data_IF_883130444221
#
_entry.id   IF_883130444221
#
_cell.length_a   1.000
_cell.length_b   1.000
_cell.length_c   1.000
_cell.angle_alpha   90.00
_cell.angle_beta   90.00
_cell.angle_gamma   90.00
#
_symmetry.space_group_name_H-M   'P 1'
#
loop_
_entity.id
_entity.type
_entity.pdbx_description
1 polymer ?
#
# COMPACT_ATOMS: atom_id res chain seq x y z
N UNK A 1 -17.30 -1.87 -5.35
CA UNK A 1 -17.24 -0.91 -4.83
C UNK A 1 -16.40 0.30 -5.07
N UNK A 2 -16.78 1.20 -4.59
CA UNK A 2 -16.60 2.51 -5.92
C UNK A 2 -16.05 3.95 -4.60
N UNK A 3 -14.45 3.58 -4.21
CA UNK A 3 -13.99 4.68 -3.52
C UNK A 3 -12.45 4.84 -4.08
N UNK A 4 -11.79 5.24 -5.05
CA UNK A 4 -10.67 5.67 -5.41
C UNK A 4 -9.86 6.76 -5.35
N UNK A 5 -8.92 7.47 -4.38
CA UNK A 5 -8.42 8.34 -5.40
C UNK A 5 -7.38 8.19 -6.43
N UNK A 6 -7.13 9.01 -7.66
CA UNK A 6 -6.38 9.17 -8.74
C UNK A 6 -5.69 10.35 -8.93
N UNK A 7 -4.03 10.32 -8.96
CA UNK A 7 -3.53 11.84 -8.58
C UNK A 7 -3.26 11.85 -10.61
N UNK A 8 -3.19 11.98 -11.07
CA UNK A 8 -2.37 12.07 -12.60
C UNK A 8 -1.43 13.27 -12.94
N UNK A 9 -0.22 12.99 -13.52
CA UNK A 9 0.76 14.05 -13.78
C UNK A 9 0.93 14.00 -15.01
N UNK A 10 1.20 15.49 -15.67
CA UNK A 10 1.34 15.22 -16.78
C UNK A 10 2.89 15.85 -17.39
N UNK A 11 3.91 15.52 -18.12
CA UNK A 11 4.98 15.92 -17.96
C UNK A 11 5.31 16.13 -19.53
N UNK A 12 5.03 17.05 -20.44
CA UNK A 12 5.55 17.12 -21.48
C UNK A 12 6.87 17.55 -22.00
N UNK A 13 7.58 16.56 -22.86
CA UNK A 13 8.42 17.78 -23.57
C UNK A 13 8.20 17.42 -25.09
N UNK A 14 8.51 17.63 -25.69
CA UNK A 14 8.28 17.73 -27.63
C UNK A 14 9.80 16.85 -28.03
N UNK A 15 9.57 15.51 -28.01
CA UNK A 15 10.17 14.68 -28.83
C UNK A 15 9.26 13.89 -30.36
N UNK A 16 10.14 14.24 -31.15
CA UNK A 16 9.69 13.69 -32.51
C UNK A 16 8.30 12.59 -32.50
N UNK A 17 7.00 12.69 -33.09
CA UNK A 17 5.95 11.95 -33.76
C UNK A 17 6.53 10.32 -33.85
N UNK A 18 6.13 9.84 -33.09
CA UNK A 18 5.21 8.05 -33.96
C UNK A 18 4.11 8.53 -33.80
N UNK A 19 3.62 7.96 -35.22
CA UNK A 19 2.52 7.91 -35.68
C UNK A 19 1.08 7.00 -35.05
N UNK A 20 1.57 6.80 -33.76
CA UNK A 20 0.69 5.51 -33.34
C UNK A 20 -0.42 6.59 -32.29
N UNK A 21 0.22 8.32 -32.27
CA UNK A 21 -1.21 8.81 -31.22
C UNK A 21 -1.01 8.71 -29.84
N UNK A 22 0.07 7.57 -29.26
CA UNK A 22 -0.27 7.35 -28.01
C UNK A 22 0.99 7.88 -27.13
N UNK A 23 0.42 8.12 -25.57
CA UNK A 23 1.53 8.56 -24.95
C UNK A 23 1.88 7.79 -23.69
N UNK A 24 3.56 7.44 -24.08
CA UNK A 24 3.79 6.74 -23.05
C UNK A 24 3.49 7.16 -21.30
N UNK A 25 3.18 6.25 -20.41
CA UNK A 25 2.55 6.86 -19.30
C UNK A 25 2.98 5.50 -18.43
N UNK A 26 3.58 5.91 -17.13
CA UNK A 26 3.77 5.10 -16.01
C UNK A 26 3.20 4.92 -15.24
N UNK A 27 3.00 4.29 -14.50
CA UNK A 27 2.14 4.08 -13.37
C UNK A 27 2.66 3.31 -12.44
N UNK A 28 1.68 3.75 -11.12
CA UNK A 28 2.28 3.35 -9.60
C UNK A 28 0.91 2.96 -9.33
N UNK A 29 1.28 1.77 -8.27
CA UNK A 29 -0.32 1.54 -7.39
C UNK A 29 0.39 1.06 -6.29
N UNK A 30 -0.60 1.92 -5.55
CA UNK A 30 0.12 2.42 -4.12
C UNK A 30 -1.11 1.98 -2.92
N UNK A 31 -0.95 1.89 -1.75
CA UNK A 31 -1.81 2.42 -1.21
C UNK A 31 -1.81 3.31 -0.44
N UNK A 32 -2.50 4.90 0.63
CA UNK A 32 -2.46 5.82 1.04
C UNK A 32 -1.15 6.41 1.65
N UNK A 33 -0.60 4.98 1.81
CA UNK A 33 0.64 5.35 2.81
C UNK A 33 2.06 4.83 1.33
N UNK A 34 1.92 4.95 0.44
CA UNK A 34 3.19 4.74 -0.58
C UNK A 34 3.58 3.42 -0.33
N UNK A 35 2.57 2.34 -0.05
CA UNK A 35 3.44 0.70 0.06
C UNK A 35 2.85 0.70 -1.39
N UNK A 36 3.84 -0.11 -1.93
CA UNK A 36 3.57 -0.74 -3.66
C UNK A 36 2.33 -2.08 -3.50
N UNK A 37 1.77 -2.22 -4.49
CA UNK A 37 0.95 -3.41 -4.28
C UNK A 37 1.88 -4.31 -6.06
N UNK A 38 2.40 -5.17 -5.32
CA UNK A 38 3.35 -5.89 -6.23
C UNK A 38 2.55 -6.26 -7.38
N UNK A 39 2.78 -7.37 -8.44
CA UNK A 39 2.27 -8.39 -9.33
C UNK A 39 0.76 -8.55 -9.28
N UNK A 40 0.32 -6.83 -9.14
CA UNK A 40 -0.90 -6.70 -9.16
C UNK A 40 -1.55 -6.17 -10.33
N UNK A 41 -2.42 -7.43 -10.68
CA UNK A 41 -3.35 -6.79 -12.37
C UNK A 41 -3.69 -5.19 -12.54
N UNK A 42 -3.73 -4.67 -13.54
CA UNK A 42 -3.88 -3.61 -14.14
C UNK A 42 -4.92 -3.72 -15.32
N UNK A 43 -6.21 -3.26 -15.29
CA UNK A 43 -6.54 -3.10 -16.74
C UNK A 43 -7.17 -1.68 -16.97
N UNK A 44 -6.43 -1.69 -17.95
CA UNK A 44 -7.27 0.08 -18.69
C UNK A 44 -8.04 0.12 -19.85
N UNK A 45 -9.75 0.18 -19.40
CA UNK A 45 -10.72 0.18 -20.66
C UNK A 45 -10.90 1.23 -20.90
N UNK A 46 -11.02 1.55 -22.35
CA UNK A 46 -11.47 2.97 -23.19
C UNK A 46 -12.26 2.13 -24.17
N UNK A 47 -12.39 3.44 -25.62
CA UNK A 47 -13.47 2.53 -26.65
C UNK A 47 -12.34 1.98 -27.42
N UNK A 48 -11.11 2.49 -27.35
CA UNK A 48 -10.31 2.22 -28.32
C UNK A 48 -8.85 1.42 -27.44
N UNK A 49 -9.17 1.68 -26.05
CA UNK A 49 -7.61 1.20 -25.28
C UNK A 49 -8.53 0.09 -24.93
N UNK A 50 -7.39 -1.31 -24.59
CA UNK A 50 -7.51 -2.47 -23.86
C UNK A 50 -6.68 -3.15 -23.39
N UNK A 51 -6.03 -2.41 -22.51
CA UNK A 51 -4.67 -3.37 -21.92
C UNK A 51 -4.81 -3.39 -20.41
N UNK A 52 -3.86 -4.92 -20.32
CA UNK A 52 -3.58 -5.50 -19.05
C UNK A 52 -2.59 -5.90 -19.01
N UNK A 53 -1.91 -5.04 -17.98
CA UNK A 53 -1.02 -4.75 -17.08
C UNK A 53 -0.27 -5.58 -15.88
N UNK A 54 1.08 -6.07 -15.02
CA UNK A 54 1.06 -6.32 -13.95
C UNK A 54 2.35 -5.44 -13.25
N UNK A 55 1.78 -4.80 -12.15
CA UNK A 55 3.25 -4.59 -11.25
C UNK A 55 4.62 -4.94 -11.33
N UNK A 56 5.31 -4.05 -11.31
CA UNK A 56 6.63 -4.86 -10.66
C UNK A 56 6.26 -5.00 -8.95
N UNK A 57 7.96 -5.59 -8.64
CA UNK A 57 7.94 -5.32 -7.18
C UNK A 57 8.02 -3.74 -6.38
N UNK A 58 8.25 -3.01 -7.27
CA UNK A 58 8.09 -1.73 -6.37
C UNK A 58 6.32 -1.15 -7.01
N UNK A 59 5.56 -1.60 -7.23
CA UNK A 59 4.20 -1.56 -7.89
C UNK A 59 4.28 -0.89 -9.07
N UNK A 60 5.15 -0.92 -9.90
CA UNK A 60 5.26 0.38 -10.61
C UNK A 60 5.13 -0.58 -12.26
N UNK A 61 4.33 -0.26 -13.01
CA UNK A 61 4.13 -0.58 -14.66
C UNK A 61 3.74 0.40 -15.27
N UNK A 62 4.30 0.31 -17.09
CA UNK A 62 4.55 1.52 -17.87
C UNK A 62 3.03 0.55 -18.93
N UNK A 63 2.53 1.37 -19.51
CA UNK A 63 1.34 1.65 -20.58
C UNK A 63 1.48 2.65 -21.74
N UNK A 64 1.33 2.32 -23.10
CA UNK A 64 0.74 3.41 -23.88
C UNK A 64 -0.69 3.77 -24.12
N UNK A 65 -0.76 4.75 -23.68
CA UNK A 65 -1.96 5.11 -23.74
C UNK A 65 -2.74 6.27 -24.62
N UNK A 66 -3.76 5.50 -25.79
CA UNK A 66 -4.19 6.39 -26.91
C UNK A 66 -4.84 7.66 -26.38
N UNK A 67 -4.47 8.86 -26.73
CA UNK A 67 -4.72 9.68 -27.15
C UNK A 67 -6.35 10.35 -27.51
N UNK A 68 -7.08 10.89 -26.73
CA UNK A 68 -8.16 11.61 -27.30
C UNK A 68 -9.68 10.62 -26.90
N UNK A 69 -8.81 9.06 -26.42
CA UNK A 69 -9.85 8.28 -25.33
C UNK A 69 -9.99 8.38 -23.92
N UNK A 70 -11.13 7.82 -23.48
CA UNK A 70 -11.90 7.75 -22.11
C UNK A 70 -11.52 6.73 -21.54
N UNK A 71 -10.86 6.91 -20.74
CA UNK A 71 -10.58 5.34 -20.11
C UNK A 71 -10.64 5.17 -18.65
N UNK A 72 -10.72 3.90 -18.30
CA UNK A 72 -11.72 3.57 -17.35
C UNK A 72 -10.22 2.52 -16.47
N UNK A 73 -9.92 2.26 -15.14
CA UNK A 73 -8.95 1.68 -15.16
C UNK A 73 -9.69 1.04 -13.73
N UNK A 74 -9.53 -0.32 -13.59
CA UNK A 74 -9.44 -1.06 -12.17
C UNK A 74 -7.95 -2.22 -12.47
N UNK A 75 -8.11 -2.30 -10.93
CA UNK A 75 -6.61 -3.07 -10.58
C UNK A 75 -7.91 -4.84 -9.86
N UNK A 76 -6.86 -5.87 -9.81
CA UNK A 76 -7.46 -7.11 -9.28
C UNK A 76 -6.10 -7.44 -7.87
N UNK A 77 -7.09 -7.30 -6.78
CA UNK A 77 -6.50 -7.57 -5.34
C UNK A 77 -7.15 -8.74 -4.58
N UNK A 78 -6.57 -9.80 -4.51
CA UNK A 78 -7.10 -10.89 -4.03
C UNK A 78 -8.28 -11.30 -5.01
N UNK A 79 -8.40 -11.89 -5.91
CA UNK A 79 -9.31 -12.22 -7.21
C UNK A 79 -10.55 -11.32 -6.87
N UNK A 80 -10.13 -10.08 -6.36
CA UNK A 80 -11.34 -8.82 -6.65
C UNK A 80 -10.97 -7.76 -7.37
N UNK A 81 -12.26 -7.61 -8.26
CA UNK A 81 -12.04 -6.38 -9.11
C UNK A 81 -12.63 -4.95 -8.35
N UNK A 82 -11.34 -3.92 -8.68
CA UNK A 82 -11.58 -2.81 -7.70
C UNK A 82 -11.23 -1.74 -9.07
N UNK A 83 -12.63 -0.82 -9.50
CA UNK A 83 -12.60 -0.04 -10.49
C UNK A 83 -12.32 1.41 -9.88
N UNK A 84 -11.34 2.33 -10.19
CA UNK A 84 -10.84 3.35 -9.80
C UNK A 84 -11.98 4.42 -10.59
N UNK A 85 -12.62 5.52 -9.78
CA UNK A 85 -13.40 6.30 -10.35
C UNK A 85 -13.33 7.78 -11.13
N UNK A 86 -12.07 7.70 -10.71
CA UNK A 86 -11.39 8.16 -11.92
C UNK A 86 -10.99 8.22 -13.62
N UNK A 87 -11.38 8.91 -14.01
CA UNK A 87 -11.57 8.92 -15.74
C UNK A 87 -10.46 9.36 -15.96
N UNK A 88 -9.25 8.61 -17.24
CA UNK A 88 -7.95 9.20 -17.58
C UNK A 88 -8.53 9.45 -19.03
N UNK A 89 -8.12 10.88 -19.17
CA UNK A 89 -8.14 11.64 -20.71
C UNK A 89 -6.97 12.17 -21.09
N UNK A 90 -6.44 11.72 -21.80
CA UNK A 90 -5.19 12.62 -22.31
C UNK A 90 -5.45 13.57 -23.74
N UNK A 91 -5.15 14.89 -23.77
CA UNK A 91 -5.65 15.27 -24.76
C UNK A 91 -4.62 14.94 -26.47
N UNK A 92 -5.47 14.86 -27.25
CA UNK A 92 -4.37 14.46 -28.53
C UNK A 92 -4.51 15.78 -29.48
N UNK A 93 -4.48 16.95 -28.82
CA UNK A 93 -4.18 18.51 -29.73
C UNK A 93 -2.91 18.98 -28.68
N UNK A 94 -2.07 18.20 -27.73
CA UNK A 94 -1.49 18.31 -26.86
C UNK A 94 -0.15 17.82 -26.78
N UNK A 95 0.01 16.98 -27.85
CA UNK A 95 1.16 16.02 -28.17
C UNK A 95 2.00 15.53 -27.07
N UNK A 96 1.58 15.03 -25.97
CA UNK A 96 1.80 14.40 -24.74
C UNK A 96 2.53 13.03 -25.21
N UNK A 97 4.18 13.46 -24.71
CA UNK A 97 4.90 12.37 -25.04
C UNK A 97 5.13 11.26 -24.05
N UNK A 98 4.58 11.79 -22.75
CA UNK A 98 4.65 10.93 -21.44
C UNK A 98 3.70 11.69 -20.27
N UNK A 99 3.49 10.79 -19.42
CA UNK A 99 2.42 10.82 -18.31
C UNK A 99 2.83 9.96 -17.34
N UNK A 100 2.41 10.52 -16.37
CA UNK A 100 2.72 9.54 -14.53
C UNK A 100 1.26 9.50 -14.02
N UNK A 101 1.26 7.99 -14.03
CA UNK A 101 -0.83 7.38 -13.11
C UNK A 101 -0.34 6.96 -11.85
N UNK A 102 -0.70 7.95 -10.91
CA UNK A 102 -0.72 7.77 -9.20
C UNK A 102 -1.96 6.89 -8.74
N UNK A 103 -2.22 5.61 -8.91
CA UNK A 103 -3.10 4.62 -8.57
C UNK A 103 -3.29 4.55 -6.65
N UNK A 104 -4.13 5.11 -6.28
CA UNK A 104 -4.02 4.98 -4.47
C UNK A 104 -5.46 4.02 -4.01
N UNK A 105 -4.89 3.03 -3.39
CA UNK A 105 -6.32 1.85 -3.41
C UNK A 105 -6.13 1.65 -1.46
N UNK A 106 -6.82 2.15 -0.81
CA UNK A 106 -7.04 1.51 0.49
C UNK A 106 -8.01 0.49 0.47
N UNK A 107 -7.71 -0.92 1.14
CA UNK A 107 -8.41 -1.76 1.09
C UNK A 107 -9.04 -2.35 2.69
N UNK A 108 -8.53 -1.06 3.56
CA UNK A 108 -8.76 -1.03 5.17
C UNK A 108 -10.37 -0.92 5.33
N UNK A 109 -10.81 -1.71 6.18
CA UNK A 109 -12.06 -1.58 6.44
C UNK A 109 -11.96 -0.40 7.62
N UNK A 110 -10.95 -0.68 8.79
CA UNK A 110 -10.76 -0.24 9.65
C UNK A 110 -9.32 -0.46 10.58
N UNK A 111 -8.38 0.43 10.73
CA UNK A 111 -6.98 0.51 11.92
C UNK A 111 -7.40 0.36 13.28
N UNK A 112 -6.83 -0.35 13.95
CA UNK A 112 -6.89 -0.61 15.39
C UNK A 112 -5.40 -0.61 15.80
N UNK A 113 -5.03 0.81 16.20
CA UNK A 113 -3.32 0.69 16.91
C UNK A 113 -3.74 0.23 18.55
N UNK A 114 -2.76 -0.18 18.21
CA UNK A 114 -2.09 -1.36 19.80
C UNK A 114 -1.34 -0.28 20.59
N UNK A 115 -2.22 0.55 21.46
CA UNK A 115 -1.60 1.36 22.20
C UNK A 115 -0.81 1.18 23.36
N UNK A 116 -0.75 -0.17 23.34
CA UNK A 116 0.51 -0.37 24.34
C UNK A 116 1.87 -1.07 23.67
N UNK A 117 1.59 -1.90 22.73
CA UNK A 117 2.58 -2.99 22.09
C UNK A 117 3.94 -2.04 21.94
N UNK A 118 4.69 -1.17 22.46
CA UNK A 118 5.99 -0.90 22.23
C UNK A 118 6.86 -1.81 22.47
N UNK A 119 7.94 -1.65 20.69
CA UNK A 119 9.30 -2.16 21.25
C UNK A 119 9.96 -1.55 22.00
N UNK A 120 11.16 -2.22 22.67
CA UNK A 120 12.26 -1.21 22.96
C UNK A 120 13.00 -0.97 21.81
N UNK A 121 13.89 0.14 21.61
CA UNK A 121 14.91 0.46 20.71
C UNK A 121 15.90 -0.13 20.60
N UNK A 122 15.20 -0.97 18.63
CA UNK A 122 16.09 -2.16 17.97
C UNK A 122 16.04 -2.95 18.20
N UNK A 123 14.77 -3.62 19.44
CA UNK A 123 14.42 -4.98 19.42
C UNK A 123 13.14 -5.12 18.62
N UNK A 124 12.94 -6.71 18.34
CA UNK A 124 11.43 -7.18 17.54
C UNK A 124 10.74 -8.03 18.80
N UNK A 125 11.59 -8.14 19.87
CA UNK A 125 10.86 -9.43 21.15
C UNK A 125 9.87 -8.76 21.45
N UNK A 126 8.73 -9.54 22.10
CA UNK A 126 6.93 -9.39 21.88
C UNK A 126 7.31 -9.71 23.63
N UNK A 127 7.35 -8.26 24.49
CA UNK A 127 7.31 -8.85 25.80
C UNK A 127 6.46 -9.20 26.51
N UNK A 128 5.84 -10.53 27.75
CA UNK A 128 4.67 -10.37 28.13
C UNK A 128 3.89 -10.07 28.30
N UNK A 129 3.89 -9.15 29.05
CA UNK A 129 3.02 -7.45 29.48
C UNK A 129 1.84 -7.49 28.05
N UNK A 130 2.18 -7.91 26.73
CA UNK A 130 2.05 -7.25 25.85
C UNK A 130 1.03 -8.72 25.34
N UNK A 131 0.94 -9.89 26.06
CA UNK A 131 0.09 -10.77 25.61
C UNK A 131 -1.25 -10.66 26.28
N UNK A 132 -1.96 -9.97 26.43
CA UNK A 132 -2.99 -9.92 27.01
C UNK A 132 -3.68 -8.84 25.39
N UNK A 133 -2.96 -8.16 25.36
CA UNK A 133 -3.54 -7.35 24.13
C UNK A 133 -3.40 -7.62 22.72
N UNK A 134 -2.64 -8.87 22.77
CA UNK A 134 -2.38 -9.78 21.46
C UNK A 134 -3.34 -11.34 21.59
N UNK A 135 -3.60 -11.81 22.80
CA UNK A 135 -4.97 -12.74 22.68
C UNK A 135 -6.12 -11.92 22.48
N UNK A 136 -6.26 -10.54 23.10
CA UNK A 136 -7.86 -9.94 22.32
C UNK A 136 -7.90 -9.73 20.42
N UNK A 137 -6.90 -9.81 20.44
CA UNK A 137 -6.60 -9.57 18.61
C UNK A 137 -6.63 -10.82 18.26
N UNK A 138 -6.39 -12.28 19.02
CA UNK A 138 -6.67 -13.81 18.52
C UNK A 138 -8.12 -13.88 18.43
N UNK A 139 -8.40 -13.94 19.90
CA UNK A 139 -9.83 -13.82 20.36
C UNK A 139 -11.27 -13.42 19.13
N UNK A 140 -10.38 -12.31 18.45
CA UNK A 140 -11.64 -11.50 17.53
C UNK A 140 -10.45 -12.38 16.17
N UNK A 141 -10.20 -12.30 16.11
CA UNK A 141 -9.65 -13.35 14.23
C UNK A 141 -10.01 -14.42 14.69
N UNK A 142 -9.91 -15.46 15.76
CA UNK A 142 -10.76 -16.53 15.98
C UNK A 142 -11.88 -16.35 15.59
N UNK A 143 -12.68 -15.67 16.26
CA UNK A 143 -14.31 -15.24 15.75
C UNK A 143 -14.61 -15.23 14.40
N UNK A 144 -13.91 -13.81 13.98
CA UNK A 144 -14.16 -13.63 12.77
C UNK A 144 -13.13 -14.14 11.87
N UNK A 145 -13.71 -15.38 11.24
CA UNK A 145 -13.11 -16.47 10.32
C UNK A 145 -12.41 -15.88 8.57
N UNK A 146 -13.30 -14.50 8.49
CA UNK A 146 -13.28 -14.17 7.19
C UNK A 146 -12.51 -13.06 6.68
N UNK A 147 -12.02 -12.41 8.21
CA UNK A 147 -11.27 -11.11 8.12
C UNK A 147 -10.03 -11.40 8.11
N UNK A 148 -9.18 -10.73 7.24
CA UNK A 148 -7.65 -10.71 6.97
C UNK A 148 -7.00 -9.32 7.12
N UNK A 149 -6.22 -9.37 8.05
CA UNK A 149 -5.44 -8.07 8.65
C UNK A 149 -3.97 -7.33 8.01
N UNK A 150 -3.93 -6.58 8.10
CA UNK A 150 -2.64 -6.29 7.61
C UNK A 150 -1.64 -5.79 9.32
N UNK A 151 -0.84 -5.99 9.84
CA UNK A 151 0.08 -5.85 10.86
C UNK A 151 0.93 -4.84 10.08
N UNK A 152 1.14 -3.68 10.62
CA UNK A 152 1.27 -2.63 10.06
C UNK A 152 2.77 -2.12 11.16
N UNK A 153 3.74 -2.24 10.88
CA UNK A 153 5.50 -2.16 12.29
C UNK A 153 5.72 -0.61 11.69
N UNK A 154 5.80 0.40 12.92
CA UNK A 154 6.38 1.61 12.45
C UNK A 154 8.19 1.92 13.79
N UNK A 155 8.54 2.38 12.99
CA UNK A 155 9.88 3.07 13.83
C UNK A 155 9.94 4.60 14.01
N UNK A 156 10.54 4.85 15.22
CA UNK A 156 10.87 6.36 15.23
C UNK A 156 12.25 6.41 14.28
N UNK A 157 12.83 7.90 13.95
CA UNK A 157 13.71 8.60 13.16
C UNK A 157 14.99 7.97 13.37
N UNK A 158 15.48 7.17 14.47
CA UNK A 158 16.52 6.94 14.93
C UNK A 158 16.94 5.89 14.11
N UNK A 159 17.76 6.31 13.12
CA UNK A 159 18.71 5.05 12.26
C UNK A 159 19.02 5.27 10.96
N UNK A 160 18.90 5.08 10.06
CA UNK A 160 19.14 4.93 8.56
C UNK A 160 18.08 4.34 8.27
N UNK A 161 16.77 4.50 6.95
CA UNK A 161 15.71 4.38 6.07
C UNK A 161 15.45 3.04 6.00
N UNK A 162 16.66 2.59 5.57
CA UNK A 162 17.06 0.83 5.40
C UNK A 162 16.51 0.02 6.17
N UNK A 163 17.74 0.53 7.68
CA UNK A 163 17.66 -0.20 8.63
C UNK A 163 15.91 -0.22 9.68
N UNK A 164 15.53 0.98 9.64
CA UNK A 164 14.18 1.45 9.84
C UNK A 164 13.36 0.64 9.32
N UNK A 165 13.00 0.76 7.85
CA UNK A 165 12.51 -0.13 6.88
C UNK A 165 12.17 -1.71 7.72
N UNK A 166 13.64 -3.04 7.81
CA UNK A 166 14.07 -3.30 8.08
C UNK A 166 13.29 -3.78 9.41
N UNK A 167 13.52 -3.24 10.41
CA UNK A 167 12.99 -3.00 12.11
C UNK A 167 11.70 -3.13 11.95
N UNK A 168 10.93 -2.20 11.44
CA UNK A 168 9.68 -2.47 11.52
C UNK A 168 8.73 -3.43 10.49
N UNK A 169 9.89 -4.05 9.42
CA UNK A 169 9.02 -5.20 9.39
C UNK A 169 9.18 -6.47 9.93
N UNK A 170 10.55 -6.63 10.63
CA UNK A 170 10.71 -7.99 11.67
C UNK A 170 9.68 -7.50 13.14
N UNK A 171 9.16 -6.32 13.39
CA UNK A 171 8.62 -6.26 14.05
C UNK A 171 7.15 -6.76 13.88
N UNK A 172 6.11 -6.56 12.87
CA UNK A 172 5.10 -7.08 12.17
C UNK A 172 5.30 -8.46 12.15
N UNK A 173 6.29 -9.20 11.17
CA UNK A 173 6.42 -10.58 11.38
C UNK A 173 6.31 -11.16 12.71
N UNK A 174 6.97 -10.59 14.25
CA UNK A 174 6.95 -10.97 15.29
C UNK A 174 5.66 -11.32 15.69
N UNK A 175 4.54 -10.46 15.61
CA UNK A 175 3.31 -10.24 16.11
C UNK A 175 2.80 -11.37 15.01
N UNK A 176 2.97 -11.17 13.90
CA UNK A 176 1.91 -12.47 13.19
C UNK A 176 2.68 -13.98 13.32
N UNK A 177 3.99 -14.32 13.72
CA UNK A 177 4.47 -15.02 14.27
C UNK A 177 3.57 -15.67 16.17
N UNK A 178 3.37 -14.99 16.71
CA UNK A 178 2.42 -15.11 17.64
C UNK A 178 1.05 -15.61 17.66
N UNK A 179 0.48 -14.84 16.81
CA UNK A 179 -1.01 -15.07 16.57
C UNK A 179 -1.16 -16.15 15.49
N UNK A 180 -0.32 -16.66 14.51
CA UNK A 180 0.04 -18.19 13.72
C UNK A 180 0.45 -18.88 14.45
N UNK A 181 1.00 -19.11 16.04
CA UNK A 181 1.46 -19.95 16.74
C UNK A 181 0.37 -20.26 17.77
N UNK A 182 -0.70 -19.59 17.49
CA UNK A 182 -1.91 -19.93 18.25
C UNK A 182 -3.27 -20.02 17.65
N UNK A 183 -2.76 -20.35 16.58
CA UNK A 183 -3.57 -21.04 15.30
C UNK A 183 -4.82 -20.26 14.26
N UNK A 184 -4.35 -18.93 14.22
CA UNK A 184 -4.37 -18.10 13.10
C UNK A 184 -4.03 -18.95 11.77
N UNK A 185 -4.56 -18.78 10.77
CA UNK A 185 -3.94 -18.93 9.04
C UNK A 185 -3.30 -18.05 9.21
N UNK A 186 -1.91 -18.15 8.49
CA UNK A 186 -0.35 -17.42 7.96
C UNK A 186 -1.15 -16.64 6.81
N UNK A 187 -2.25 -16.79 6.09
CA UNK A 187 -2.87 -16.34 4.72
C UNK A 187 -3.81 -15.05 4.99
N UNK A 188 -4.52 -15.00 6.50
CA UNK A 188 -5.10 -13.97 6.70
C UNK A 188 -4.64 -12.98 7.50
N UNK A 189 -2.61 -12.92 7.27
CA UNK A 189 -1.96 -12.12 8.17
C UNK A 189 -1.19 -11.58 7.12
N UNK A 190 -1.30 -10.26 6.41
CA UNK A 190 0.15 -9.48 5.57
C UNK A 190 0.71 -8.59 6.74
N UNK A 191 1.94 -8.51 6.40
CA UNK A 191 3.19 -7.72 7.39
C UNK A 191 3.81 -6.99 6.55
N UNK A 192 3.80 -5.26 6.85
CA UNK A 192 4.29 -4.14 6.25
C UNK A 192 4.90 -3.59 7.30
N UNK A 193 6.31 -3.51 6.86
CA UNK A 193 7.26 -2.76 8.03
C UNK A 193 7.25 -1.25 7.23
N UNK A 194 6.94 -0.44 7.94
CA UNK A 194 6.45 1.60 7.23
C UNK A 194 7.66 2.21 7.99
N UNK A 195 8.82 1.30 8.15
CA UNK A 195 10.06 2.40 8.52
C UNK A 195 9.79 3.11 9.54
N UNK A 196 9.76 4.49 9.56
CA UNK A 196 9.91 5.66 10.16
C UNK A 196 8.92 6.98 9.37
N UNK A 197 8.71 6.37 8.01
CA UNK A 197 7.80 7.34 7.20
C UNK A 197 6.30 7.92 7.48
N UNK A 198 5.75 7.49 8.31
CA UNK A 198 4.11 7.60 9.03
C UNK A 198 4.25 8.07 10.49
N UNK A 199 5.09 8.91 11.45
CA UNK A 199 4.90 9.59 12.45
C UNK A 199 3.91 9.90 12.79
N UNK A 200 3.43 9.49 14.08
CA UNK A 200 2.33 9.99 14.71
C UNK A 200 1.95 11.07 15.91
N UNK A 201 3.29 11.52 16.26
CA UNK A 201 4.13 12.08 17.08
C UNK A 201 5.18 12.78 16.62
N UNK A 202 5.85 13.79 17.81
CA UNK A 202 7.06 14.82 17.31
C UNK A 202 8.23 13.37 17.52
N UNK A 203 8.82 13.18 16.67
CA UNK A 203 10.08 12.27 16.48
C UNK A 203 11.71 13.22 17.81
N UNK A 204 11.36 14.48 17.72
CA UNK A 204 12.34 15.35 18.27
C UNK A 204 12.48 15.15 19.97
N UNK A 205 11.21 14.74 20.59
CA UNK A 205 10.97 13.96 21.91
C UNK A 205 10.85 12.81 22.17
N UNK A 206 11.43 12.26 23.32
CA UNK A 206 11.40 10.42 23.57
C UNK A 206 10.39 10.34 23.81
N UNK A 207 9.06 10.96 24.10
CA UNK A 207 7.44 10.61 24.32
C UNK A 207 7.15 10.31 22.82
N UNK A 208 7.50 11.37 21.67
CA UNK A 208 6.99 11.05 20.41
C UNK A 208 7.70 10.10 19.56
N UNK A 209 8.83 9.83 19.82
CA UNK A 209 9.45 8.95 19.23
C UNK A 209 9.08 7.71 20.00
N UNK A 210 8.62 7.24 21.15
CA UNK A 210 7.99 6.47 21.83
C UNK A 210 6.76 6.17 21.32
N UNK A 211 6.07 6.83 21.12
CA UNK A 211 4.52 6.60 19.93
C UNK A 211 4.66 6.56 18.63
N UNK A 212 5.63 6.63 18.44
CA UNK A 212 6.45 6.51 17.08
C UNK A 212 6.89 4.73 16.73
N UNK A 213 7.18 4.20 17.45
CA UNK A 213 7.55 3.04 17.49
C UNK A 213 6.42 1.60 18.11
N UNK A 214 5.66 1.98 17.20
CA UNK A 214 4.22 1.26 17.10
C UNK A 214 4.17 0.14 16.84
N UNK A 215 2.98 -0.68 16.46
CA UNK A 215 2.28 -1.35 15.59
C UNK A 215 1.09 -1.44 15.38
N UNK A 216 0.33 -1.53 14.79
CA UNK A 216 -1.39 -0.75 13.77
C UNK A 216 -1.52 -2.64 13.49
N UNK A 217 -3.07 -2.74 13.88
CA UNK A 217 -3.65 -3.80 13.15
C UNK A 217 -4.37 -3.25 11.90
N UNK A 218 -4.73 -3.42 10.76
CA UNK A 218 -5.71 -3.10 9.97
C UNK A 218 -6.49 -4.06 9.39
N UNK A 219 -7.33 -4.00 9.41
CA UNK A 219 -8.92 -4.92 8.66
C UNK A 219 -9.16 -4.28 7.14
N UNK A 220 -8.93 -5.82 6.72
CA UNK A 220 -8.74 -5.81 4.88
C UNK A 220 -10.06 -6.23 4.52
N UNK A 221 -10.66 -5.42 3.80
CA UNK A 221 -11.82 -5.73 2.81
C UNK A 221 -11.96 -6.17 1.60
#
# INVERSE_FOLDING_TARGET
MKILSLALLIFGNLISQDNNNTTFTTVNLSNEFNVPYPNTKIKFSGKRTSIVTITDSLGQTAVDIVQGDTIVVSCVINDKEYEFDNIIYIDDTQNISSAEINLQIDLYESIIELKNLNFESAKYDIKQKYYTDLNDIFGYLKQEKNINIEIAGHTDDIGDDAYNQKLSNDRALSVKSFLVQKGIDSNRIKCVGYGEQQPIADNSTEFGREKNRRIEIRILK
#
